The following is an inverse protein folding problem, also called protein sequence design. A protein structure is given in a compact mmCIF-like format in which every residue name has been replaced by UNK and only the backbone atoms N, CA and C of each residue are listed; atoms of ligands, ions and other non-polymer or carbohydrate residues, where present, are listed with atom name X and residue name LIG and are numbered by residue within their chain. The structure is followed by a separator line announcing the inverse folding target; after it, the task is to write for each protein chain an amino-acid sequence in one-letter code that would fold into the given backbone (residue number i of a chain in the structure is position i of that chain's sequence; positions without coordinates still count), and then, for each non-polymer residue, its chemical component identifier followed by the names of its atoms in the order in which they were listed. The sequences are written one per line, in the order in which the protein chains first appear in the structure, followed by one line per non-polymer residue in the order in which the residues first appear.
data_IF_915536723245
#
_entry.id   IF_915536723245
#
_cell.length_a   1.000
_cell.length_b   1.000
_cell.length_c   1.000
_cell.angle_alpha   90.00
_cell.angle_beta   90.00
_cell.angle_gamma   90.00
#
_symmetry.space_group_name_H-M   'P 1'
#
loop_
_entity.id
_entity.type
_entity.pdbx_description
1 polymer ?
#
# COMPACT_ATOMS: atom_id res chain seq x y z
N UNK A 1 -31.64 12.20 0.84
CA UNK A 1 -31.36 11.20 -0.55
C UNK A 1 -30.19 10.58 -0.13
N UNK A 2 -30.16 9.57 -0.42
CA UNK A 2 -28.79 8.84 -0.04
C UNK A 2 -27.55 9.23 -1.06
N UNK A 3 -26.28 9.04 -0.56
CA UNK A 3 -25.26 9.43 -1.16
C UNK A 3 -25.19 8.04 -2.71
N UNK A 4 -25.83 6.97 -2.60
CA UNK A 4 -25.88 6.04 -3.56
C UNK A 4 -26.75 6.57 -4.05
N UNK A 5 -28.31 7.01 -3.79
CA UNK A 5 -28.53 7.83 -5.38
C UNK A 5 -27.69 8.69 -6.02
N UNK A 6 -27.17 9.84 -5.41
CA UNK A 6 -26.72 10.45 -6.24
C UNK A 6 -25.83 10.17 -6.83
N UNK A 7 -24.46 9.39 -6.77
CA UNK A 7 -23.80 8.69 -7.25
C UNK A 7 -24.10 8.34 -8.34
N UNK A 8 -25.24 7.55 -8.61
CA UNK A 8 -25.87 6.73 -9.68
C UNK A 8 -26.44 7.64 -10.48
N UNK A 9 -27.20 8.55 -9.96
CA UNK A 9 -27.21 9.68 -11.03
C UNK A 9 -26.59 10.67 -11.83
N UNK A 10 -25.31 11.01 -11.26
CA UNK A 10 -24.59 11.80 -11.79
C UNK A 10 -23.08 10.89 -12.36
N UNK A 11 -23.14 9.68 -12.09
CA UNK A 11 -22.09 8.60 -12.43
C UNK A 11 -22.52 7.27 -13.92
N UNK A 12 -23.96 7.43 -13.41
CA UNK A 12 -24.34 6.12 -13.98
C UNK A 12 -23.98 4.51 -13.63
N UNK A 13 -22.95 5.02 -12.30
CA UNK A 13 -23.03 3.74 -11.65
C UNK A 13 -22.97 3.43 -10.42
N UNK A 14 -22.68 2.45 -9.85
CA UNK A 14 -23.28 2.08 -8.43
C UNK A 14 -22.14 2.36 -7.59
N UNK A 15 -22.17 2.57 -6.20
CA UNK A 15 -21.07 2.79 -5.35
C UNK A 15 -19.95 2.05 -5.28
N UNK A 16 -20.50 0.47 -5.80
CA UNK A 16 -19.13 -0.10 -5.69
C UNK A 16 -18.62 -0.87 -6.90
N UNK A 17 -19.01 -0.05 -8.05
CA UNK A 17 -18.67 0.05 -9.01
C UNK A 17 -17.81 0.82 -9.64
N UNK A 18 -18.28 2.51 -9.07
CA UNK A 18 -17.29 3.52 -9.08
C UNK A 18 -15.51 3.18 -8.09
N UNK A 19 -15.65 2.72 -6.76
CA UNK A 19 -14.92 2.80 -6.16
C UNK A 19 -14.20 1.00 -6.91
N UNK A 20 -14.60 0.17 -7.64
CA UNK A 20 -13.67 -0.55 -8.22
C UNK A 20 -13.00 0.09 -9.69
N UNK A 21 -13.75 1.03 -10.05
CA UNK A 21 -13.09 1.95 -11.14
C UNK A 21 -11.98 2.73 -10.87
N UNK A 22 -12.16 3.47 -9.35
CA UNK A 22 -10.79 4.05 -8.61
C UNK A 22 -9.48 3.05 -8.09
N UNK A 23 -9.47 2.05 -7.87
CA UNK A 23 -8.86 1.09 -7.49
C UNK A 23 -8.15 0.37 -8.67
N UNK A 24 -8.91 0.10 -9.95
CA UNK A 24 -7.97 -0.28 -10.91
C UNK A 24 -7.37 1.15 -11.51
N UNK A 25 -8.30 2.26 -11.83
CA UNK A 25 -7.13 3.49 -12.16
C UNK A 25 -5.82 3.62 -11.46
N UNK A 26 -5.79 3.11 -9.75
CA UNK A 26 -4.75 3.72 -9.00
C UNK A 26 -3.87 2.36 -9.25
N UNK A 27 -4.47 0.93 -9.36
CA UNK A 27 -3.51 -0.18 -9.46
C UNK A 27 -2.56 0.51 -10.71
N UNK A 28 -3.14 0.73 -12.47
CA UNK A 28 -2.64 1.23 -13.28
C UNK A 28 -1.30 2.27 -12.84
N UNK A 29 -1.56 3.21 -12.12
CA UNK A 29 -0.58 4.37 -11.62
C UNK A 29 0.66 3.58 -11.20
N UNK A 30 0.43 2.58 -10.22
CA UNK A 30 1.08 1.64 -9.70
C UNK A 30 2.20 0.83 -10.27
N UNK A 31 1.62 0.55 -11.49
CA UNK A 31 2.05 -0.47 -12.19
C UNK A 31 3.05 0.29 -12.93
N UNK A 32 2.60 1.97 -13.45
CA UNK A 32 3.15 2.16 -14.08
C UNK A 32 4.74 3.66 -13.39
N UNK A 33 4.22 4.14 -12.17
CA UNK A 33 5.05 4.78 -11.48
C UNK A 33 6.04 4.40 -10.69
N UNK A 34 5.61 2.74 -9.95
CA UNK A 34 6.76 2.05 -9.11
C UNK A 34 6.65 0.98 -9.72
N UNK A 35 8.29 0.27 -9.10
CA UNK A 35 8.63 -0.88 -8.83
C UNK A 35 8.19 -1.71 -7.93
N UNK A 36 6.86 -1.95 -7.61
CA UNK A 36 6.43 -2.69 -6.47
C UNK A 36 5.68 -4.33 -6.80
N UNK A 37 5.66 -4.87 -6.11
CA UNK A 37 5.01 -6.46 -6.25
C UNK A 37 3.85 -6.47 -6.42
N UNK A 38 3.60 -7.08 -7.01
CA UNK A 38 2.07 -6.98 -6.99
C UNK A 38 0.99 -7.30 -5.87
N UNK A 39 1.89 -8.12 -5.41
CA UNK A 39 1.14 -8.29 -3.97
C UNK A 39 0.92 -7.06 -3.12
N UNK A 40 2.07 -6.30 -2.92
CA UNK A 40 2.30 -5.11 -2.51
C UNK A 40 1.31 -3.98 -2.67
N UNK A 41 1.49 -3.74 -4.50
CA UNK A 41 0.24 -3.29 -4.77
C UNK A 41 -1.32 -3.49 -4.20
N UNK A 42 -1.55 -4.74 -4.26
CA UNK A 42 -2.74 -5.30 -3.52
C UNK A 42 -2.74 -5.10 -2.77
N UNK A 43 -1.85 -4.95 -1.74
CA UNK A 43 -1.78 -5.05 -0.31
C UNK A 43 -2.24 -3.18 0.16
N UNK A 44 -1.61 -2.53 -0.63
CA UNK A 44 -1.71 -1.12 -0.40
C UNK A 44 -3.26 -0.63 -0.79
N UNK A 45 -3.54 -1.12 -2.11
CA UNK A 45 -4.74 -0.78 -2.35
C UNK A 45 -6.05 -1.12 -2.18
N UNK A 46 -6.02 -2.58 -0.91
CA UNK A 46 -6.69 -3.45 0.35
C UNK A 46 -8.06 -3.95 -1.28
N UNK A 47 -6.97 -4.59 -2.03
CA UNK A 47 -7.61 -6.10 -2.50
C UNK A 47 -7.19 -7.06 -1.48
N UNK A 48 -8.40 -8.30 -2.09
CA UNK A 48 -8.00 -9.57 -0.63
C UNK A 48 -6.66 -10.00 -1.09
N UNK A 49 -6.07 -9.54 -2.29
CA UNK A 49 -4.94 -10.31 -2.46
C UNK A 49 -4.17 -10.49 -3.98
N UNK A 50 -3.01 -10.58 -4.61
CA UNK A 50 -2.75 -9.73 -5.66
C UNK A 50 -3.76 -10.55 -7.13
N UNK A 51 -3.99 -12.23 -6.61
CA UNK A 51 -4.69 -12.80 -7.74
C UNK A 51 -5.82 -12.63 -7.50
N UNK A 52 -7.21 -12.09 -6.85
CA UNK A 52 -8.04 -10.51 -6.64
C UNK A 52 -7.92 -9.67 -7.44
N UNK A 53 -6.81 -8.84 -7.30
CA UNK A 53 -6.25 -8.01 -7.94
C UNK A 53 -5.87 -7.86 -9.26
N UNK A 54 -5.32 -8.72 -9.65
CA UNK A 54 -4.60 -9.43 -11.40
C UNK A 54 -6.06 -9.47 -12.17
N UNK A 55 -7.29 -10.09 -11.42
CA UNK A 55 -8.56 -10.75 -12.16
C UNK A 55 -9.44 -9.43 -12.18
N UNK A 56 -9.60 -8.79 -11.53
CA UNK A 56 -10.15 -7.62 -11.56
C UNK A 56 -10.12 -6.66 -12.60
N UNK A 57 -8.21 -6.42 -12.39
CA UNK A 57 -7.39 -5.20 -13.65
C UNK A 57 -7.68 -6.02 -15.02
N UNK A 58 -7.43 -7.70 -14.95
CA UNK A 58 -7.22 -8.25 -16.49
C UNK A 58 -8.97 -7.80 -17.12
N UNK A 59 -10.05 -8.18 -15.90
CA UNK A 59 -11.25 -8.16 -16.70
C UNK A 59 -12.11 -6.40 -17.05
N UNK A 60 -11.05 -5.28 -16.35
CA UNK A 60 -11.45 -4.13 -17.22
C UNK A 60 -10.48 -3.67 -17.88
N UNK A 61 -9.32 -4.17 -17.98
CA UNK A 61 -8.31 -3.13 -18.82
C UNK A 61 -8.22 -4.08 -19.86
N UNK A 62 -8.57 -5.52 -20.13
CA UNK A 62 -8.40 -6.45 -21.46
C UNK A 62 -7.01 -7.03 -21.39
N UNK A 63 -6.16 -6.79 -20.14
CA UNK A 63 -4.65 -7.50 -20.55
C UNK A 63 -4.32 -7.87 -18.73
N UNK A 64 -3.40 -8.37 -18.65
CA UNK A 64 -2.63 -8.85 -17.57
C UNK A 64 -1.77 -7.48 -17.02
N UNK A 65 -1.78 -6.82 -15.47
CA UNK A 65 -1.29 -6.54 -14.71
C UNK A 65 -0.02 -6.33 -14.88
N UNK A 66 0.56 -7.48 -15.61
CA UNK A 66 2.32 -7.61 -15.78
C UNK A 66 2.58 -7.66 -17.12
N UNK A 67 1.56 -7.82 -17.87
CA UNK A 67 1.82 -7.22 -18.99
C UNK A 67 1.56 -6.22 -19.85
N UNK A 68 0.44 -5.18 -18.70
CA UNK A 68 0.38 -3.83 -19.29
C UNK A 68 1.61 -2.86 -18.55
N UNK A 69 2.37 -3.57 -17.19
CA UNK A 69 3.57 -2.90 -16.88
C UNK A 69 4.36 -2.80 -17.35
N UNK A 70 4.64 -4.11 -17.98
CA UNK A 70 6.08 -4.46 -19.71
C UNK A 70 5.44 -3.40 -20.57
N UNK A 71 4.65 -2.91 -20.86
CA UNK A 71 4.17 -2.38 -22.37
C UNK A 71 4.45 -1.02 -22.20
N UNK A 72 3.54 -0.44 -20.77
CA UNK A 72 3.69 1.29 -20.92
C UNK A 72 4.64 1.77 -19.70
N UNK A 73 5.18 0.64 -19.07
CA UNK A 73 5.90 1.42 -17.93
C UNK A 73 7.30 2.48 -19.31
N UNK A 74 8.12 2.01 -19.99
CA UNK A 74 8.73 2.67 -20.34
C UNK A 74 8.07 3.73 -21.65
N UNK A 75 6.94 3.92 -21.71
CA UNK A 75 6.52 5.02 -22.46
C UNK A 75 5.73 5.86 -21.53
N UNK A 76 5.39 5.71 -20.15
CA UNK A 76 5.54 6.65 -18.75
C UNK A 76 6.53 7.35 -18.51
N UNK A 77 7.45 6.44 -18.35
CA UNK A 77 8.94 7.35 -18.29
C UNK A 77 9.05 8.62 -18.82
N UNK A 78 8.91 8.37 -20.76
CA UNK A 78 9.05 9.71 -21.47
C UNK A 78 8.00 10.21 -21.38
N UNK A 79 6.55 10.06 -21.47
CA UNK A 79 5.13 10.76 -21.67
C UNK A 79 4.38 11.08 -20.31
N UNK A 80 5.26 10.94 -19.21
CA UNK A 80 4.36 10.83 -18.05
C UNK A 80 4.01 12.60 -17.32
N UNK A 81 2.56 12.61 -16.40
CA UNK A 81 2.71 13.83 -16.10
C UNK A 81 3.67 14.09 -15.04
N UNK A 82 4.64 14.76 -14.54
CA UNK A 82 5.88 15.00 -13.75
C UNK A 82 5.05 15.03 -12.10
N UNK A 83 3.89 15.48 -12.07
CA UNK A 83 3.13 16.21 -11.08
C UNK A 83 2.68 14.93 -10.43
N UNK A 84 1.92 13.44 -11.03
CA UNK A 84 1.69 12.14 -10.97
C UNK A 84 2.80 11.25 -10.65
N UNK A 85 3.99 11.24 -11.41
CA UNK A 85 5.34 10.66 -11.06
C UNK A 85 5.82 10.99 -9.61
N UNK A 86 5.92 12.45 -8.79
CA UNK A 86 6.60 13.15 -7.68
C UNK A 86 5.63 12.64 -6.27
N UNK A 87 4.69 12.17 -6.99
CA UNK A 87 3.21 11.87 -5.83
C UNK A 87 3.80 10.32 -5.29
N UNK A 88 3.80 9.48 -6.79
CA UNK A 88 3.82 8.18 -6.53
C UNK A 88 5.44 7.56 -5.83
N UNK A 89 6.67 8.66 -6.41
CA UNK A 89 8.26 8.61 -5.56
C UNK A 89 8.02 9.20 -4.03
N UNK A 90 6.93 9.66 -3.47
CA UNK A 90 6.65 9.88 -2.28
C UNK A 90 6.28 8.63 -1.65
N UNK A 91 5.69 7.88 -1.93
CA UNK A 91 5.41 6.91 -1.67
C UNK A 91 6.19 5.45 -1.63
N UNK A 92 7.17 5.61 -3.00
CA UNK A 92 8.22 4.97 -2.52
C UNK A 92 8.98 5.02 -1.74
N UNK A 93 9.10 6.41 -1.91
CA UNK A 93 10.43 6.91 -0.35
C UNK A 93 9.81 6.26 0.93
N UNK A 94 8.37 6.45 1.03
CA UNK A 94 8.17 5.94 2.30
C UNK A 94 8.31 4.55 2.53
N UNK A 95 7.96 3.97 1.52
CA UNK A 95 7.86 2.56 1.02
C UNK A 95 9.42 2.07 1.59
N UNK A 96 10.26 2.21 1.22
CA UNK A 96 11.66 1.86 0.74
C UNK A 96 12.41 2.07 2.23
N UNK A 97 12.13 3.42 2.81
CA UNK A 97 12.70 3.98 4.05
C UNK A 97 12.28 4.03 5.27
N UNK A 98 10.77 2.74 5.28
CA UNK A 98 10.13 2.52 6.29
C UNK A 98 11.19 2.39 7.76
N UNK A 99 11.99 1.37 7.78
CA UNK A 99 12.83 1.34 9.02
C UNK A 99 13.30 2.23 9.64
N UNK A 100 13.22 3.67 8.63
CA UNK A 100 14.20 4.57 9.43
C UNK A 100 13.18 5.69 10.33
N UNK A 101 13.73 6.68 10.89
CA UNK A 101 13.25 7.50 12.23
C UNK A 101 12.24 8.32 10.82
N UNK A 102 11.48 8.18 10.37
CA UNK A 102 10.88 8.94 9.22
C UNK A 102 9.29 9.69 9.94
N UNK A 103 9.33 11.23 9.49
CA UNK A 103 8.22 12.22 10.08
C UNK A 103 7.20 12.63 8.85
N UNK A 104 6.24 13.04 9.25
CA UNK A 104 5.69 13.53 7.66
C UNK A 104 6.34 14.78 7.78
N UNK A 105 7.13 15.55 8.35
CA UNK A 105 7.74 16.72 8.49
C UNK A 105 9.10 16.58 7.42
N UNK A 106 9.57 15.42 8.13
CA UNK A 106 11.02 15.34 6.90
C UNK A 106 10.47 14.87 5.85
N UNK A 107 10.08 14.04 5.49
CA UNK A 107 9.33 13.43 4.17
C UNK A 107 8.87 14.64 3.08
N UNK A 108 8.00 15.92 3.99
CA UNK A 108 7.12 17.01 3.13
C UNK A 108 8.71 17.81 2.90
N UNK A 109 9.27 18.21 3.94
CA UNK A 109 10.44 18.93 3.24
C UNK A 109 11.64 18.53 1.97
N UNK A 110 11.75 16.85 2.23
CA UNK A 110 12.75 16.20 1.42
C UNK A 110 11.94 16.65 -0.20
N UNK A 111 10.44 16.39 -0.37
CA UNK A 111 9.94 16.37 -2.10
C UNK A 111 9.99 18.02 -1.94
N UNK A 112 9.73 18.86 -1.07
CA UNK A 112 9.92 20.52 -0.90
C UNK A 112 7.93 21.04 -0.88
N UNK A 113 7.55 19.99 -0.21
CA UNK A 113 5.54 20.24 -0.25
C UNK A 113 5.51 20.82 1.36
N UNK A 114 4.02 20.54 1.38
CA UNK A 114 3.64 21.43 3.23
C UNK A 114 3.33 19.70 3.30
N UNK A 115 3.18 19.94 5.05
CA UNK A 115 2.86 18.51 5.91
C UNK A 115 1.43 18.22 5.62
N UNK A 116 0.42 19.09 5.09
CA UNK A 116 -0.84 19.09 4.76
C UNK A 116 -0.76 18.37 2.96
N UNK A 117 -0.45 19.00 2.19
CA UNK A 117 -0.10 18.81 0.65
C UNK A 117 0.39 17.13 0.71
N UNK A 118 1.37 16.61 1.63
CA UNK A 118 1.36 15.62 1.89
C UNK A 118 0.41 14.91 2.56
N UNK A 119 -0.26 14.99 3.19
CA UNK A 119 -1.51 14.27 3.73
C UNK A 119 -2.53 14.27 2.87
N UNK A 120 -3.06 15.06 2.39
CA UNK A 120 -3.97 14.63 1.04
C UNK A 120 -3.33 14.21 0.00
N UNK A 121 -2.20 14.23 -0.21
CA UNK A 121 -1.86 13.40 -1.43
C UNK A 121 -1.73 11.57 -1.33
N UNK A 122 -1.69 11.30 0.30
CA UNK A 122 -1.13 9.66 0.46
C UNK A 122 -2.71 9.72 0.91
N UNK A 123 -3.63 10.37 1.50
CA UNK A 123 -5.39 10.46 1.33
C UNK A 123 -4.88 9.32 -0.19
N UNK A 124 -4.94 10.35 -0.96
CA UNK A 124 -5.58 9.95 -2.36
C UNK A 124 -5.17 8.89 -3.40
N UNK A 125 -3.94 8.55 -2.71
CA UNK A 125 -3.17 7.43 -3.43
C UNK A 125 -3.28 6.16 -2.38
N UNK A 126 -2.80 5.97 -1.68
CA UNK A 126 -2.86 5.08 -0.80
C UNK A 126 -4.25 4.69 0.71
N UNK A 127 -5.11 5.75 0.53
CA UNK A 127 -5.93 6.09 1.57
C UNK A 127 -5.55 6.11 3.14
N UNK A 128 -4.68 6.25 3.78
CA UNK A 128 -3.98 6.50 4.49
C UNK A 128 -3.21 7.76 4.52
N UNK A 129 -3.45 8.60 6.09
CA UNK A 129 -2.33 9.33 6.48
C UNK A 129 -0.92 8.98 6.70
N UNK A 130 -0.01 9.61 6.80
CA UNK A 130 1.01 9.47 6.92
C UNK A 130 1.54 8.67 7.82
N UNK A 131 1.55 8.77 9.21
CA UNK A 131 1.54 7.24 10.22
C UNK A 131 0.59 6.21 10.00
N UNK A 132 -0.58 6.49 9.54
CA UNK A 132 -1.06 4.84 9.23
C UNK A 132 -0.41 4.71 7.78
N UNK A 133 0.02 4.93 6.95
CA UNK A 133 0.94 4.70 5.38
C UNK A 133 2.35 3.47 6.32
N UNK A 134 2.82 4.65 6.79
CA UNK A 134 4.52 3.61 7.53
C UNK A 134 3.77 2.63 8.33
N UNK A 135 3.24 3.14 9.53
CA UNK A 135 2.79 2.31 10.15
C UNK A 135 2.77 0.36 9.17
N UNK A 136 1.38 0.65 8.30
CA UNK A 136 1.10 -0.35 7.55
C UNK A 136 2.20 -1.36 6.78
N UNK A 137 3.00 -0.34 5.94
CA UNK A 137 4.41 -1.29 5.47
C UNK A 137 5.23 -1.59 6.90
N UNK A 138 5.57 -1.09 7.49
CA UNK A 138 6.31 -1.82 8.51
C UNK A 138 5.50 -2.72 9.45
N UNK A 139 4.34 -2.71 9.29
CA UNK A 139 3.33 -4.35 9.86
C UNK A 139 3.77 -5.25 8.72
N UNK A 140 3.44 -4.95 7.48
CA UNK A 140 3.62 -5.75 6.23
C UNK A 140 5.24 -6.61 6.11
N UNK A 141 6.29 -5.82 6.32
CA UNK A 141 7.62 -6.19 6.89
C UNK A 141 8.35 -6.90 7.22
N UNK A 142 7.04 -6.55 9.02
CA UNK A 142 6.72 -7.42 10.13
C UNK A 142 6.52 -9.08 10.42
N UNK A 143 5.56 -9.20 9.45
CA UNK A 143 4.52 -10.24 8.24
C UNK A 143 6.23 -11.45 8.03
N UNK A 144 6.30 -10.82 7.06
CA UNK A 144 7.31 -11.40 6.30
C UNK A 144 8.55 -12.11 7.00
N UNK A 145 9.32 -10.92 8.25
CA UNK A 145 10.14 -11.36 9.04
C UNK A 145 9.99 -12.73 9.78
N UNK A 146 8.67 -12.42 10.71
CA UNK A 146 7.70 -13.29 11.79
C UNK A 146 7.76 -14.73 10.66
N UNK A 147 7.34 -14.81 9.74
CA UNK A 147 7.35 -15.96 8.23
C UNK A 147 8.53 -16.90 7.81
N UNK A 148 9.69 -15.74 7.73
CA UNK A 148 10.77 -16.50 6.95
C UNK A 148 12.15 -16.51 7.84
N UNK A 149 12.04 -15.52 9.44
CA UNK A 149 13.21 -15.89 10.45
C UNK A 149 12.72 -16.17 11.71
N UNK A 150 13.53 -16.76 12.55
CA UNK A 150 13.27 -17.36 14.25
C UNK A 150 13.73 -16.21 14.84
N UNK A 151 14.15 -14.89 14.21
CA UNK A 151 14.45 -13.64 15.05
C UNK A 151 13.59 -13.08 15.85
N UNK A 152 13.78 -12.83 17.30
CA UNK A 152 12.68 -12.78 18.20
C UNK A 152 11.92 -11.44 17.68
N UNK A 153 10.71 -11.59 18.54
CA UNK A 153 9.62 -10.34 18.47
C UNK A 153 9.97 -9.26 19.06
N UNK A 154 11.09 -8.71 19.87
CA UNK A 154 11.55 -7.70 20.18
C UNK A 154 12.72 -7.15 18.93
N UNK A 155 13.26 -8.38 18.15
CA UNK A 155 14.57 -7.77 17.14
C UNK A 155 13.75 -7.19 15.87
N UNK A 156 12.57 -8.29 15.77
CA UNK A 156 11.91 -7.41 14.40
C UNK A 156 11.09 -5.83 14.62
N UNK A 157 10.74 -6.12 15.77
CA UNK A 157 9.99 -4.86 16.11
C UNK A 157 11.07 -3.11 15.97
N UNK A 158 12.35 -3.74 16.02
CA UNK A 158 13.72 -2.95 16.30
C UNK A 158 14.05 -2.63 14.67
N UNK A 159 13.97 -3.94 13.91
CA UNK A 159 14.51 -4.06 12.88
C UNK A 159 13.37 -3.75 11.51
N UNK A 160 12.25 -3.51 11.79
CA UNK A 160 11.33 -2.54 11.18
C UNK A 160 10.89 -0.98 11.52
N UNK A 161 11.74 -0.40 12.48
CA UNK A 161 11.81 0.65 13.00
C UNK A 161 10.98 1.18 14.12
N UNK A 162 10.21 0.24 14.87
CA UNK A 162 9.56 0.56 16.07
C UNK A 162 10.73 0.71 17.16
N UNK A 163 10.89 1.52 17.95
CA UNK A 163 11.18 1.89 19.38
C UNK A 163 11.06 1.43 20.43
N UNK A 164 9.41 0.65 20.82
CA UNK A 164 9.23 -0.72 21.43
C UNK A 164 8.84 -1.15 21.27
N UNK A 165 8.92 -2.48 21.59
CA UNK A 165 8.36 -3.76 21.64
C UNK A 165 6.31 -3.62 21.66
N UNK A 166 5.65 -2.32 22.80
CA UNK A 166 4.33 -2.09 22.90
C UNK A 166 3.93 -1.21 21.95
N UNK A 167 4.64 -0.41 21.22
CA UNK A 167 4.02 0.20 20.47
C UNK A 167 4.00 -0.83 18.88
N UNK A 168 5.03 -1.07 18.65
CA UNK A 168 5.24 -2.36 17.83
C UNK A 168 3.46 -3.41 17.95
N UNK A 169 3.43 -4.11 19.02
CA UNK A 169 2.71 -4.96 19.16
C UNK A 169 0.86 -4.26 18.92
N UNK A 170 0.91 -3.15 19.33
CA UNK A 170 -0.38 -2.25 19.38
C UNK A 170 -0.80 -1.92 17.82
N UNK A 171 0.02 -1.38 17.19
CA UNK A 171 0.06 -1.45 15.39
C UNK A 171 -0.39 -2.92 14.90
N UNK A 172 0.47 -3.56 15.04
CA UNK A 172 0.63 -5.45 14.39
C UNK A 172 -1.30 -5.50 14.88
N UNK A 173 -1.59 -5.56 15.90
CA UNK A 173 -2.76 -5.74 16.77
C UNK A 173 -3.70 -5.39 15.46
N UNK A 174 -3.67 -3.80 15.50
CA UNK A 174 -4.74 -3.16 14.34
C UNK A 174 -4.60 -3.74 13.23
N UNK A 175 -3.48 -4.05 12.73
CA UNK A 175 -3.71 -4.29 11.09
C UNK A 175 -4.09 -5.77 11.09
N UNK A 176 -3.63 -6.61 11.78
CA UNK A 176 -3.68 -8.20 11.41
C UNK A 176 -4.80 -8.80 12.29
N UNK A 177 -5.38 -8.08 13.27
CA UNK A 177 -6.29 -8.42 14.05
C UNK A 177 -5.75 -10.13 14.85
N UNK A 178 -4.30 -9.77 15.39
CA UNK A 178 -3.57 -10.82 16.27
C UNK A 178 -2.23 -10.35 16.49
N UNK A 179 -1.97 -10.95 17.87
CA UNK A 179 -0.48 -10.56 18.12
C UNK A 179 0.61 -11.21 17.02
N UNK A 180 1.98 -10.51 17.22
CA UNK A 180 2.51 -10.95 16.26
C UNK A 180 3.48 -12.06 16.31
N UNK A 181 3.06 -12.83 17.28
CA UNK A 181 3.28 -14.37 18.60
C UNK A 181 2.01 -15.15 17.98
N UNK A 182 1.19 -14.71 17.72
CA UNK A 182 -0.03 -15.78 17.04
C UNK A 182 0.13 -15.98 15.31
N UNK A 183 0.54 -14.94 15.30
CA UNK A 183 0.73 -14.93 13.40
C UNK A 183 1.94 -15.47 13.36
N UNK A 184 2.99 -15.84 14.19
CA UNK A 184 4.21 -16.65 13.58
C UNK A 184 3.64 -17.93 14.14
N UNK A 185 2.82 -18.17 14.67
CA UNK A 185 2.45 -19.83 15.34
C UNK A 185 1.29 -20.21 14.27
N UNK A 186 0.01 -19.17 13.78
CA UNK A 186 -0.42 -20.22 12.69
C UNK A 186 0.46 -19.73 11.48
N UNK A 187 1.60 -19.39 10.69
CA UNK A 187 1.83 -19.39 9.76
C UNK A 187 3.20 -20.80 9.51
N UNK A 188 3.36 -21.00 11.03
CA UNK A 188 4.29 -22.26 11.36
C UNK A 188 3.58 -23.18 11.08
N UNK A 189 2.30 -23.04 11.69
CA UNK A 189 1.71 -24.40 11.59
C UNK A 189 0.73 -25.04 10.39
N UNK A 190 1.08 -23.94 9.28
CA UNK A 190 0.11 -24.28 7.91
C UNK A 190 1.14 -24.88 6.73
N UNK A 191 2.41 -24.36 7.83
CA UNK A 191 3.91 -25.03 7.09
C UNK A 191 3.75 -26.17 7.26
N UNK A 192 3.74 -26.93 8.49
CA UNK A 192 3.65 -28.36 8.48
C UNK A 192 2.71 -29.18 7.92
N UNK A 193 1.70 -29.17 7.64
CA UNK A 193 0.65 -29.96 6.97
C UNK A 193 0.75 -29.85 5.29
#
# INVERSE_FOLDING_TARGET
GSIRKYIREVSGLSFFDLLAEMRVTRTMNFLLYTDFTLEAIAGILGYVDASHMSKVFAARMGTKAGEYRKTYQLISEQCGIRETRRAYDIVCSIYRNYAEKLTAESVAKEFGISRDELQRMLLCLVEKNFDSFLNYVRVQQACRLLTTTAATITSIAIEVGYNTVKSFTRNFLRFMVMTPSSYRKAAQGAMGK
#
